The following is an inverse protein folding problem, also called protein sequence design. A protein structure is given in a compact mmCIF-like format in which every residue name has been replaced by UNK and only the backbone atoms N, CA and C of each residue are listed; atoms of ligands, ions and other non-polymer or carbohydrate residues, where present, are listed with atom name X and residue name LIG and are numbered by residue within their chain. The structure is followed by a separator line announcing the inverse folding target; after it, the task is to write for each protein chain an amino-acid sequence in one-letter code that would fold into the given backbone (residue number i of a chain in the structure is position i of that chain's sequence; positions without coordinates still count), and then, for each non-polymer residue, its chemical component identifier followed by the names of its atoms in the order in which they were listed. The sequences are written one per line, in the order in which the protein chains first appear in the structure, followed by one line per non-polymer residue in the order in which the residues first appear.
data_IF_363912371319
#
_entry.id   IF_363912371319
#
_cell.length_a   1.000
_cell.length_b   1.000
_cell.length_c   1.000
_cell.angle_alpha   90.00
_cell.angle_beta   90.00
_cell.angle_gamma   90.00
#
_symmetry.space_group_name_H-M   'P 1'
#
loop_
_entity.id
_entity.type
_entity.pdbx_description
1 polymer ?
#
# COMPACT_ATOMS: atom_id res chain seq x y z
N UNK A 1 10.09 -14.54 8.91
CA UNK A 1 9.36 -13.59 7.87
C UNK A 1 7.87 -14.09 7.80
N UNK A 2 6.89 -13.23 7.77
CA UNK A 2 5.50 -13.31 7.47
C UNK A 2 5.21 -13.04 5.90
N UNK A 3 4.45 -13.42 5.74
CA UNK A 3 3.81 -13.51 4.11
C UNK A 3 2.29 -12.89 4.21
N UNK A 4 2.18 -11.67 3.72
CA UNK A 4 0.71 -10.95 3.73
C UNK A 4 0.36 -11.22 2.69
N UNK A 5 -0.95 -11.30 1.97
CA UNK A 5 -1.55 -11.68 1.14
C UNK A 5 -2.47 -10.10 1.07
N UNK A 6 -2.65 -9.48 -0.24
CA UNK A 6 -3.72 -8.25 -0.04
C UNK A 6 -4.25 -7.90 -1.39
N UNK A 7 -5.27 -7.26 -1.22
CA UNK A 7 -5.99 -6.50 -2.54
C UNK A 7 -5.90 -5.06 -2.30
N UNK A 8 -5.44 -3.87 -3.37
CA UNK A 8 -5.56 -2.89 -3.80
C UNK A 8 -6.75 -2.39 -4.20
N UNK A 9 -7.55 -1.69 -3.52
CA UNK A 9 -9.20 -1.94 -4.14
C UNK A 9 -9.17 -0.36 -4.82
N UNK A 10 -9.38 -0.53 -5.75
CA UNK A 10 -9.41 1.22 -6.44
C UNK A 10 -11.01 1.74 -6.27
N UNK A 11 -10.89 2.84 -6.40
CA UNK A 11 -12.40 3.39 -6.17
C UNK A 11 -12.96 3.66 -7.45
N UNK A 12 -14.56 4.57 -7.52
CA UNK A 12 -15.13 4.41 -8.76
C UNK A 12 -15.08 5.16 -9.74
N UNK A 13 -14.19 6.42 -9.31
CA UNK A 13 -12.79 7.07 -10.41
C UNK A 13 -12.08 7.32 -10.67
N UNK A 14 -11.80 5.81 -9.97
CA UNK A 14 -10.10 5.71 -10.65
C UNK A 14 -10.06 5.75 -12.44
N UNK A 15 -8.90 6.39 -12.61
CA UNK A 15 -8.63 6.48 -14.06
C UNK A 15 -8.50 5.07 -14.64
N UNK A 16 -8.59 5.10 -15.88
CA UNK A 16 -8.47 3.84 -16.84
C UNK A 16 -6.73 4.59 -17.14
N UNK A 17 -5.81 3.02 -17.13
CA UNK A 17 -4.80 3.43 -17.92
C UNK A 17 -3.84 2.66 -17.59
N UNK A 18 -2.49 2.95 -17.82
CA UNK A 18 -1.41 1.94 -17.15
C UNK A 18 -1.01 3.12 -16.27
N UNK A 19 -0.89 2.27 -14.96
CA UNK A 19 0.69 2.58 -13.64
C UNK A 19 1.26 2.19 -14.29
N UNK A 20 2.67 3.10 -13.90
CA UNK A 20 4.13 2.15 -13.76
C UNK A 20 4.68 2.29 -12.89
N UNK A 21 4.06 2.71 -12.24
CA UNK A 21 5.06 2.30 -10.39
C UNK A 21 3.31 2.04 -9.59
N UNK A 22 3.63 0.46 -8.81
CA UNK A 22 2.39 0.65 -7.44
C UNK A 22 3.87 0.32 -6.45
N UNK A 23 3.90 1.15 -5.33
CA UNK A 23 4.60 0.84 -4.17
C UNK A 23 3.03 0.61 -2.92
N UNK A 24 3.65 -0.52 -2.51
CA UNK A 24 3.22 -1.13 -0.73
C UNK A 24 3.87 -1.51 0.14
N UNK A 25 4.13 -0.54 1.06
CA UNK A 25 4.91 -0.50 2.10
C UNK A 25 4.49 -0.89 3.59
N UNK A 26 5.25 -1.53 4.12
CA UNK A 26 4.92 -1.38 5.50
C UNK A 26 5.49 -0.52 6.50
N UNK A 27 5.19 0.53 7.37
CA UNK A 27 5.90 1.27 8.20
C UNK A 27 5.51 1.32 9.11
N UNK A 28 6.39 1.45 9.95
CA UNK A 28 6.61 1.44 11.73
C UNK A 28 5.69 2.86 12.22
N UNK A 29 4.77 2.99 12.42
CA UNK A 29 3.95 4.53 13.00
C UNK A 29 4.07 4.48 14.40
N UNK A 30 4.69 4.01 15.38
CA UNK A 30 4.76 3.90 16.39
C UNK A 30 5.09 5.45 17.17
N UNK A 31 5.92 5.96 17.07
CA UNK A 31 6.09 7.51 17.30
C UNK A 31 5.44 8.08 16.37
N UNK A 32 4.41 9.16 17.16
CA UNK A 32 3.74 10.30 16.72
C UNK A 32 4.49 11.35 16.42
N UNK A 33 5.64 11.51 16.99
CA UNK A 33 6.02 12.37 16.67
C UNK A 33 7.42 12.96 15.76
N UNK A 34 7.63 11.19 14.99
CA UNK A 34 8.72 11.08 14.19
C UNK A 34 8.43 10.63 12.88
N UNK A 35 8.62 10.62 11.97
CA UNK A 35 9.11 10.12 10.86
C UNK A 35 8.32 8.23 10.84
N UNK A 36 7.73 8.11 10.13
CA UNK A 36 7.56 6.65 9.99
C UNK A 36 8.69 5.62 9.29
N UNK A 37 9.22 4.97 10.03
CA UNK A 37 10.23 4.01 9.48
C UNK A 37 9.65 2.67 8.89
N UNK A 38 10.51 2.85 7.05
CA UNK A 38 10.01 1.91 6.35
C UNK A 38 10.60 0.05 7.25
N UNK A 39 9.52 -0.25 7.35
CA UNK A 39 9.56 -2.11 7.69
C UNK A 39 9.74 -2.55 6.33
N UNK A 40 8.98 -2.61 5.21
CA UNK A 40 9.26 -3.25 4.07
C UNK A 40 8.43 -2.93 3.26
N UNK A 41 8.83 -2.74 1.64
CA UNK A 41 8.43 -2.42 0.38
C UNK A 41 8.41 -3.65 -0.19
N UNK A 42 7.21 -3.47 -1.21
CA UNK A 42 6.64 -4.52 -2.31
C UNK A 42 6.45 -3.33 -3.56
N UNK A 43 6.93 -3.48 -4.83
CA UNK A 43 7.00 -3.02 -6.06
C UNK A 43 6.10 -3.83 -7.16
N UNK A 44 4.90 -2.80 -7.71
CA UNK A 44 4.68 -3.28 -9.10
C UNK A 44 4.61 -2.34 -10.20
N UNK A 45 4.69 -3.15 -11.17
CA UNK A 45 5.13 -2.34 -12.73
C UNK A 45 4.28 -2.31 -13.79
N UNK A 46 3.56 -1.66 -14.40
CA UNK A 46 3.04 -1.98 -16.03
C UNK A 46 1.90 -2.31 -15.85
N UNK A 47 0.54 -1.96 -14.63
CA UNK A 47 -0.40 -2.62 -14.23
C UNK A 47 -1.29 -1.43 -14.74
N UNK A 48 -2.06 -1.89 -15.57
CA UNK A 48 -3.52 -1.64 -16.03
C UNK A 48 -4.56 -1.19 -14.66
N UNK A 49 -5.16 0.05 -14.76
CA UNK A 49 -5.91 0.17 -13.76
C UNK A 49 -7.79 0.79 -14.77
N UNK A 50 -8.33 0.45 -13.30
CA UNK A 50 -9.70 0.99 -13.98
C UNK A 50 -10.40 0.96 -13.13
N UNK A 51 -11.53 1.81 -13.39
CA UNK A 51 -12.91 2.01 -11.88
C UNK A 51 -13.05 0.97 -11.29
N UNK A 52 -12.97 0.54 -9.78
CA UNK A 52 -13.50 -0.40 -9.00
C UNK A 52 -12.76 -1.87 -9.04
N UNK A 53 -11.27 -2.06 -9.72
CA UNK A 53 -10.29 -2.81 -9.92
C UNK A 53 -9.70 -2.85 -8.53
N UNK A 54 -9.58 -4.71 -8.32
CA UNK A 54 -9.03 -4.94 -7.74
C UNK A 54 -7.53 -5.35 -7.89
N UNK A 55 -6.37 -5.08 -7.41
CA UNK A 55 -4.82 -5.63 -7.49
C UNK A 55 -4.53 -6.27 -6.77
N UNK A 56 -3.93 -7.78 -6.68
CA UNK A 56 -3.53 -8.99 -5.86
C UNK A 56 -1.81 -8.42 -5.21
N UNK A 57 -2.00 -8.65 -4.44
CA UNK A 57 -0.10 -8.33 -3.81
C UNK A 57 0.11 -9.12 -2.92
N UNK A 58 1.37 -9.68 -2.23
CA UNK A 58 2.35 -10.53 -1.59
C UNK A 58 2.99 -9.29 -0.74
N UNK A 59 3.35 -9.32 -0.17
CA UNK A 59 4.54 -8.86 0.59
C UNK A 59 4.74 -9.43 2.06
N UNK A 60 6.19 -9.65 1.93
CA UNK A 60 7.09 -9.87 3.12
C UNK A 60 7.37 -8.91 4.69
N UNK A 61 7.43 -9.68 5.10
CA UNK A 61 7.37 -8.62 6.88
C UNK A 61 8.25 -9.19 7.70
N UNK A 62 9.61 -8.73 8.08
CA UNK A 62 10.49 -9.40 9.31
C UNK A 62 9.51 -9.25 10.45
N UNK A 63 9.94 -9.96 10.98
CA UNK A 63 9.20 -10.25 12.56
C UNK A 63 10.21 -9.09 13.51
N UNK A 64 8.78 -8.32 13.86
CA UNK A 64 8.84 -7.49 14.57
C UNK A 64 8.54 -7.62 16.30
N UNK A 65 9.08 -6.15 16.81
CA UNK A 65 8.61 -6.68 18.34
C UNK A 65 7.38 -6.28 18.82
N UNK A 66 6.85 -6.29 19.82
CA UNK A 66 5.48 -5.85 20.38
C UNK A 66 4.75 -4.87 20.55
N UNK A 67 6.62 -3.61 20.51
CA UNK A 67 5.97 -2.57 20.67
C UNK A 67 5.85 -1.70 19.47
N UNK A 68 6.40 -2.54 18.52
CA UNK A 68 6.20 -1.54 16.99
C UNK A 68 4.47 -1.88 16.80
N UNK A 69 4.31 -0.61 16.23
CA UNK A 69 2.41 -0.27 15.27
C UNK A 69 3.15 -0.32 13.79
N UNK A 70 2.63 -1.24 13.02
CA UNK A 70 2.89 -1.26 11.85
C UNK A 70 1.99 -1.39 11.13
N UNK A 71 1.72 0.11 9.90
CA UNK A 71 0.71 0.46 8.81
C UNK A 71 1.17 -0.16 7.55
N UNK A 72 -0.02 -0.61 6.92
CA UNK A 72 0.08 -0.41 5.17
C UNK A 72 -0.07 0.82 4.78
N UNK A 73 0.68 1.43 3.98
CA UNK A 73 0.58 2.17 2.83
C UNK A 73 0.88 1.86 1.04
N UNK A 74 -0.15 2.42 0.60
CA UNK A 74 -0.06 2.31 -1.07
C UNK A 74 -0.24 3.51 -1.85
N UNK A 75 0.92 3.56 -2.49
CA UNK A 75 0.83 4.68 -3.68
C UNK A 75 1.12 4.61 -5.18
N UNK A 76 0.16 4.17 -5.98
CA UNK A 76 -0.15 4.17 -7.26
C UNK A 76 0.30 5.35 -7.96
N UNK A 77 1.20 5.58 -8.81
CA UNK A 77 1.92 6.29 -9.72
C UNK A 77 2.40 6.01 -11.29
N UNK A 78 1.17 7.44 -12.29
CA UNK A 78 1.39 6.95 -13.55
C UNK A 78 2.55 7.25 -14.05
N UNK A 79 3.17 7.57 -13.61
CA UNK A 79 5.22 7.47 -14.02
C UNK A 79 5.65 6.95 -12.99
N UNK A 80 7.06 7.20 -12.83
CA UNK A 80 7.66 6.64 -11.73
C UNK A 80 8.05 7.01 -10.88
N UNK A 81 7.78 8.61 -11.00
CA UNK A 81 8.29 9.38 -9.79
C UNK A 81 8.03 9.04 -8.21
N UNK A 82 8.05 8.90 -7.46
CA UNK A 82 8.48 9.03 -5.88
C UNK A 82 7.32 9.56 -5.35
N UNK A 83 7.12 11.12 -6.05
CA UNK A 83 6.18 12.13 -5.37
C UNK A 83 4.66 11.82 -5.77
N UNK A 84 4.19 12.09 -4.67
CA UNK A 84 2.89 12.34 -4.93
C UNK A 84 2.78 13.47 -5.95
N UNK A 85 1.55 13.25 -6.45
CA UNK A 85 1.24 14.29 -7.71
C UNK A 85 -0.02 13.88 -7.94
N UNK A 86 -0.97 14.95 -8.36
CA UNK A 86 -2.41 15.31 -9.06
C UNK A 86 -2.64 14.41 -9.52
N UNK A 87 -3.66 13.26 -9.19
CA UNK A 87 -3.74 12.08 -10.00
C UNK A 87 -3.42 11.28 -9.70
N UNK A 88 -2.98 11.06 -8.98
CA UNK A 88 -2.10 9.96 -7.97
C UNK A 88 -3.15 9.34 -7.14
N UNK A 89 -3.13 8.23 -7.20
CA UNK A 89 -3.97 7.21 -6.25
C UNK A 89 -3.53 6.81 -4.91
N UNK A 90 -3.88 6.78 -3.42
CA UNK A 90 -2.85 6.69 -2.35
C UNK A 90 -3.91 6.18 -1.47
N UNK A 91 -3.44 5.83 -0.69
CA UNK A 91 -4.04 5.30 1.00
C UNK A 91 -4.50 6.71 2.00
N UNK A 92 -5.11 6.82 2.39
CA UNK A 92 -5.34 8.04 3.24
C UNK A 92 -5.90 7.89 4.86
N UNK A 93 -5.52 7.01 5.01
CA UNK A 93 -6.23 6.43 6.10
C UNK A 93 -5.60 5.29 6.62
N UNK A 94 -5.12 4.85 8.31
CA UNK A 94 -3.81 4.03 8.48
C UNK A 94 -4.84 2.43 8.50
N UNK A 95 -3.78 1.83 7.89
CA UNK A 95 -4.15 0.12 7.74
C UNK A 95 -3.45 -0.42 8.93
N UNK A 96 -3.74 -0.38 9.79
CA UNK A 96 -2.99 -1.07 10.90
C UNK A 96 -2.25 -2.82 10.36
N UNK A 97 -1.28 -3.65 10.74
CA UNK A 97 -1.10 -4.79 10.11
C UNK A 97 -1.39 -5.81 10.95
N UNK A 98 -2.80 -6.83 10.16
CA UNK A 98 -2.71 -7.80 11.79
C UNK A 98 -1.74 -8.57 12.10
N UNK A 99 -1.83 -9.35 13.05
CA UNK A 99 -0.67 -10.50 13.65
C UNK A 99 -1.24 -11.58 12.92
N UNK A 100 -2.24 -11.84 12.48
CA UNK A 100 -2.53 -13.13 11.79
C UNK A 100 -2.00 -12.75 9.89
N UNK A 101 -1.41 -13.70 9.48
CA UNK A 101 -1.34 -13.98 7.87
C UNK A 101 -2.33 -14.72 7.41
N UNK A 102 -3.38 -15.19 7.50
CA UNK A 102 -4.33 -15.86 6.84
C UNK A 102 -5.54 -14.51 6.17
N UNK A 103 -6.01 -13.90 7.10
CA UNK A 103 -6.75 -13.21 6.28
C UNK A 103 -6.45 -12.35 4.95
N UNK A 104 -6.66 -12.05 3.90
CA UNK A 104 -6.79 -11.26 3.08
C UNK A 104 -6.67 -9.60 3.02
N UNK A 105 -5.70 -8.77 2.93
CA UNK A 105 -5.82 -7.28 3.47
C UNK A 105 -6.05 -6.55 2.56
N UNK A 106 -7.20 -5.98 2.61
CA UNK A 106 -8.01 -5.14 1.56
C UNK A 106 -7.57 -3.34 1.76
N UNK A 107 -7.19 -2.98 0.61
CA UNK A 107 -6.63 -1.02 1.12
C UNK A 107 -6.73 -0.83 -0.32
N UNK A 108 -8.29 0.07 0.30
CA UNK A 108 -8.91 0.86 -0.84
C UNK A 108 -7.93 2.11 -0.92
N UNK A 109 -7.89 2.53 -1.89
CA UNK A 109 -7.02 3.91 -2.22
C UNK A 109 -7.79 4.77 -3.10
N UNK A 110 -7.78 6.33 -2.82
CA UNK A 110 -8.10 7.21 -3.41
C UNK A 110 -7.51 7.89 -4.26
N UNK A 111 -8.49 9.16 -5.25
CA UNK A 111 -7.58 9.22 -6.29
C UNK A 111 -7.31 11.27 -5.86
N UNK A 112 -6.41 11.47 -5.61
CA UNK A 112 -5.79 12.87 -4.84
C UNK A 112 -5.17 13.70 -5.87
#
# INVERSE_FOLDING_TARGET
MKEYKGRIILPANAPSGRAQKIVIEVRDVSLADAPSILIAEEQLHDIMLAPNKKIEFKIRVPEVTSKQSLSFRVHISKDSDDHVKSGDLLTTISYPVPSDTRPVIELPVVVV
#
